data_IF_973906265419
#
_entry.id   IF_973906265419
#
_cell.length_a   1.000
_cell.length_b   1.000
_cell.length_c   1.000
_cell.angle_alpha   90.00
_cell.angle_beta   90.00
_cell.angle_gamma   90.00
#
_symmetry.space_group_name_H-M   'P 1'
#
loop_
_entity.id
_entity.type
_entity.pdbx_description
1 polymer ?
#
# COMPACT_ATOMS: atom_id res chain seq x y z
N UNK A 1 13.01 -4.88 7.35
CA UNK A 1 12.29 -5.43 5.77
C UNK A 1 12.22 -4.41 4.80
N UNK A 2 12.86 -3.20 4.75
CA UNK A 2 12.73 -2.54 3.90
C UNK A 2 13.94 -1.99 2.65
N UNK A 3 14.70 -2.98 3.13
CA UNK A 3 16.72 -3.00 1.99
C UNK A 3 16.68 -2.95 1.03
N UNK A 4 16.01 -3.67 -0.02
CA UNK A 4 16.04 -3.34 -1.06
C UNK A 4 15.04 -3.03 -2.34
N UNK A 5 14.13 -1.74 -1.61
CA UNK A 5 13.96 -0.99 -2.63
C UNK A 5 14.84 0.24 -2.65
N UNK A 6 14.60 1.39 -3.53
CA UNK A 6 15.45 2.21 -3.40
C UNK A 6 14.75 3.13 -2.12
N UNK A 7 16.19 3.99 -2.03
CA UNK A 7 16.09 4.70 -0.61
C UNK A 7 15.21 5.68 -0.25
N UNK A 8 15.07 6.50 -1.69
CA UNK A 8 14.12 7.83 -1.86
C UNK A 8 12.46 6.98 -1.82
N UNK A 9 12.21 6.27 -2.24
CA UNK A 9 10.89 5.71 -2.11
C UNK A 9 10.92 4.97 -0.45
N UNK A 10 11.74 4.64 0.39
CA UNK A 10 11.74 4.29 1.70
C UNK A 10 11.34 5.53 2.82
N UNK A 11 11.96 6.79 2.07
CA UNK A 11 11.81 7.83 2.48
C UNK A 11 10.14 8.92 2.56
N UNK A 12 9.96 8.65 0.96
CA UNK A 12 8.40 8.67 0.86
C UNK A 12 7.59 7.88 1.69
N UNK A 13 7.56 6.70 1.84
CA UNK A 13 7.10 6.25 2.52
C UNK A 13 6.77 5.82 4.34
N UNK A 14 7.80 6.35 4.56
CA UNK A 14 8.10 6.76 6.01
C UNK A 14 7.87 7.74 6.34
N UNK A 15 8.02 9.24 5.44
CA UNK A 15 7.40 10.18 5.72
C UNK A 15 5.90 10.52 5.57
N UNK A 16 5.10 9.59 4.68
CA UNK A 16 3.72 9.65 4.22
C UNK A 16 3.14 8.89 5.49
N UNK A 17 3.62 7.62 5.87
CA UNK A 17 3.42 6.87 7.18
C UNK A 17 3.43 7.95 8.49
N UNK A 18 4.19 8.17 8.66
CA UNK A 18 4.36 9.30 10.12
C UNK A 18 3.79 10.75 10.22
N UNK A 19 3.55 11.19 8.72
CA UNK A 19 2.71 12.57 8.53
C UNK A 19 1.45 12.01 9.02
N UNK A 20 0.87 11.02 8.16
CA UNK A 20 -0.56 10.88 8.74
C UNK A 20 -0.78 10.65 10.16
N UNK A 21 0.06 9.54 10.57
CA UNK A 21 -0.34 9.03 11.54
C UNK A 21 -0.22 10.46 12.71
N UNK A 22 0.66 11.58 12.91
CA UNK A 22 0.58 12.58 13.25
C UNK A 22 -0.77 13.33 13.40
N UNK A 23 -1.08 13.66 11.83
CA UNK A 23 -2.03 14.39 11.44
C UNK A 23 -3.49 13.63 12.08
N UNK A 24 -3.97 12.28 12.35
CA UNK A 24 -4.75 11.62 12.50
C UNK A 24 -4.64 11.98 14.19
N UNK A 25 -3.67 11.49 15.22
CA UNK A 25 -3.65 11.29 16.32
C UNK A 25 -4.02 13.44 16.87
N UNK A 26 -3.50 14.37 16.28
CA UNK A 26 -3.68 15.18 16.41
C UNK A 26 -5.31 15.68 16.05
N UNK A 27 -6.03 15.70 15.06
CA UNK A 27 -7.15 15.27 15.08
C UNK A 27 -8.34 14.60 15.70
N UNK A 28 -7.98 13.68 16.28
CA UNK A 28 -8.53 12.80 17.45
C UNK A 28 -8.48 14.08 18.77
N UNK A 29 -7.46 14.30 18.83
CA UNK A 29 -7.29 14.94 20.29
C UNK A 29 -8.08 16.57 20.27
N UNK A 30 -8.29 17.28 18.94
CA UNK A 30 -8.96 18.46 19.03
C UNK A 30 -10.37 17.73 19.27
N UNK A 31 -10.69 16.54 18.70
CA UNK A 31 -11.95 16.39 17.75
C UNK A 31 -12.98 15.21 19.25
N UNK A 32 -12.64 15.77 20.01
CA UNK A 32 -12.70 15.17 21.67
C UNK A 32 -14.63 14.94 21.64
N UNK A 33 -14.93 15.92 20.64
CA UNK A 33 -16.56 15.80 20.88
C UNK A 33 -17.55 14.91 19.98
N UNK A 34 -18.28 14.29 20.63
CA UNK A 34 -19.48 13.76 20.34
C UNK A 34 -18.79 11.79 19.43
N UNK A 35 -18.38 11.05 20.03
CA UNK A 35 -18.08 9.57 19.57
C UNK A 35 -19.07 9.17 19.20
N UNK A 36 -20.58 9.15 19.51
CA UNK A 36 -21.50 8.67 18.46
C UNK A 36 -21.52 8.77 16.74
N UNK A 37 -21.16 10.09 16.40
CA UNK A 37 -20.79 10.26 14.87
C UNK A 37 -19.90 10.05 14.43
N UNK A 38 -18.87 9.84 14.81
CA UNK A 38 -17.39 9.51 14.45
C UNK A 38 -17.52 8.08 14.41
N UNK A 39 -17.90 7.11 15.34
CA UNK A 39 -18.06 5.68 15.10
C UNK A 39 -18.73 5.25 13.86
N UNK A 40 -19.80 5.78 13.39
CA UNK A 40 -20.53 5.63 12.25
C UNK A 40 -19.55 5.61 11.00
N UNK A 41 -19.04 6.87 11.15
CA UNK A 41 -18.01 7.37 9.93
C UNK A 41 -16.90 6.43 9.67
N UNK A 42 -16.20 5.91 10.98
CA UNK A 42 -15.07 5.02 11.21
C UNK A 42 -15.40 3.53 10.39
N UNK A 43 -17.04 2.92 11.00
CA UNK A 43 -17.43 1.81 10.41
C UNK A 43 -17.71 1.98 8.99
N UNK A 44 -18.39 2.92 8.11
CA UNK A 44 -18.88 2.97 6.81
C UNK A 44 -17.15 3.21 6.16
N UNK A 45 -16.09 3.92 6.73
CA UNK A 45 -14.67 4.54 6.18
C UNK A 45 -13.97 2.98 6.09
N UNK A 46 -13.94 2.20 7.33
CA UNK A 46 -13.34 0.91 7.19
C UNK A 46 -13.49 -0.64 5.60
N UNK A 47 -15.31 0.04 5.90
CA UNK A 47 -16.04 -1.35 5.03
C UNK A 47 -15.46 -0.44 3.34
N UNK A 48 -15.35 0.86 3.40
CA UNK A 48 -14.68 1.12 1.49
C UNK A 48 -13.31 1.00 1.85
N UNK A 49 -12.85 0.66 2.78
CA UNK A 49 -11.50 0.77 2.80
C UNK A 49 -11.26 -0.67 2.59
N UNK A 50 -11.99 -1.41 3.23
CA UNK A 50 -11.73 -3.07 2.93
C UNK A 50 -12.09 -3.51 1.56
N UNK A 51 -12.88 -2.86 0.89
CA UNK A 51 -13.50 -3.38 -0.88
C UNK A 51 -12.14 -2.80 -1.34
N UNK A 52 -11.67 -1.37 -1.42
CA UNK A 52 -11.05 -0.69 -2.18
C UNK A 52 -9.35 -1.46 -1.77
N UNK A 53 -8.74 -1.69 -0.87
CA UNK A 53 -7.39 -2.69 -0.28
C UNK A 53 -8.12 -4.06 -1.30
N UNK A 54 -9.02 -4.78 -1.04
CA UNK A 54 -9.31 -6.20 -2.39
C UNK A 54 -9.36 -6.08 -3.45
N UNK A 55 -9.34 -4.96 -4.08
CA UNK A 55 -8.97 -3.80 -5.47
C UNK A 55 -7.94 -3.96 -5.73
N UNK A 56 -7.10 -3.48 -4.74
CA UNK A 56 -5.71 -3.25 -5.05
C UNK A 56 -4.98 -4.55 -4.92
N UNK A 57 -5.49 -5.51 -4.07
CA UNK A 57 -4.57 -6.90 -3.43
C UNK A 57 -4.81 -7.48 -5.44
N UNK A 58 -6.46 -7.74 -5.71
CA UNK A 58 -6.48 -8.16 -7.10
C UNK A 58 -5.55 -7.65 -8.15
N UNK A 59 -5.24 -6.49 -8.22
CA UNK A 59 -4.55 -5.55 -9.20
C UNK A 59 -2.90 -6.32 -9.45
N UNK A 60 -2.64 -6.36 -8.28
CA UNK A 60 -0.87 -6.83 -7.53
C UNK A 60 -1.28 -7.94 -8.12
N UNK A 61 -2.08 -9.17 -7.91
CA UNK A 61 -1.96 -10.67 -8.22
C UNK A 61 -2.09 -10.43 -9.73
N UNK A 62 -2.93 -9.88 -10.55
CA UNK A 62 -3.02 -9.65 -11.90
C UNK A 62 -1.61 -9.07 -12.77
N UNK A 63 -1.34 -8.05 -12.15
CA UNK A 63 0.05 -7.48 -12.42
C UNK A 63 1.16 -8.52 -12.80
N UNK A 64 1.38 -8.72 -11.56
CA UNK A 64 2.84 -9.72 -11.40
C UNK A 64 2.37 -11.02 -12.27
N UNK A 65 1.11 -11.38 -12.45
CA UNK A 65 0.69 -12.79 -13.78
C UNK A 65 0.87 -12.20 -15.03
N UNK A 66 0.69 -11.01 -15.36
CA UNK A 66 1.38 -10.26 -16.39
C UNK A 66 2.74 -10.34 -16.98
N UNK A 67 3.32 -9.48 -15.97
CA UNK A 67 4.57 -9.34 -15.73
C UNK A 67 5.25 -10.55 -15.78
N UNK A 68 4.83 -11.52 -15.22
CA UNK A 68 5.96 -12.77 -15.50
C UNK A 68 5.69 -13.40 -16.78
N UNK A 69 4.86 -13.17 -17.11
CA UNK A 69 4.62 -13.79 -18.67
C UNK A 69 5.13 -13.38 -20.24
N UNK A 70 5.12 -11.55 -19.48
CA UNK A 70 5.84 -10.39 -20.80
C UNK A 70 7.16 -10.97 -20.54
N UNK A 71 7.63 -10.74 -22.15
CA UNK A 71 9.45 -10.46 -22.49
C UNK A 71 9.46 -9.10 -21.51
N UNK A 72 9.35 -8.15 -20.99
CA UNK A 72 9.70 -7.20 -20.45
C UNK A 72 10.67 -7.70 -18.67
N UNK A 73 10.05 -8.75 -18.79
CA UNK A 73 11.03 -9.36 -17.48
C UNK A 73 12.16 -9.68 -17.59
N UNK A 74 12.69 -9.75 -18.87
CA UNK A 74 13.71 -10.29 -19.50
C UNK A 74 14.51 -8.88 -19.72
N UNK A 75 14.29 -7.86 -19.42
CA UNK A 75 14.92 -6.23 -19.56
C UNK A 75 15.30 -6.24 -17.91
N UNK A 76 14.37 -6.67 -17.12
CA UNK A 76 14.55 -6.78 -15.89
C UNK A 76 15.72 -7.39 -15.11
N UNK A 77 16.22 -8.20 -15.63
CA UNK A 77 17.62 -8.74 -15.50
C UNK A 77 18.68 -8.05 -15.63
N UNK A 78 18.54 -7.59 -16.14
CA UNK A 78 20.18 -6.22 -16.00
C UNK A 78 19.89 -5.86 -14.73
N UNK A 79 21.19 -5.31 -14.45
CA UNK A 79 21.60 -4.36 -13.33
C UNK A 79 21.12 -3.68 -12.93
N UNK A 80 20.92 -3.41 -11.57
CA UNK A 80 20.20 -1.80 -11.06
C UNK A 80 21.02 -0.50 -11.03
N UNK A 81 21.00 0.41 -11.82
CA UNK A 81 21.67 1.54 -12.15
C UNK A 81 21.91 1.83 -10.60
N UNK A 82 20.37 2.16 -10.35
CA UNK A 82 19.95 2.54 -8.63
C UNK A 82 20.72 1.50 -7.25
N UNK A 83 21.42 0.45 -7.75
CA UNK A 83 21.72 -0.16 -6.88
C UNK A 83 22.74 -1.46 -7.06
N UNK A 84 23.66 -1.47 -7.81
CA UNK A 84 24.90 -2.39 -8.40
C UNK A 84 24.76 -3.65 -8.10
N UNK A 85 24.58 -4.31 -6.78
CA UNK A 85 24.06 -5.16 -6.24
C UNK A 85 23.47 -6.26 -6.30
N UNK A 86 22.10 -5.58 -7.27
CA UNK A 86 20.88 -6.17 -7.41
C UNK A 86 20.54 -5.80 -9.23
N UNK A 87 19.73 -6.61 -9.06
CA UNK A 87 18.68 -6.95 -10.91
C UNK A 87 17.82 -6.07 -10.09
N UNK A 88 17.49 -5.68 -11.68
CA UNK A 88 15.68 -4.62 -11.09
C UNK A 88 14.65 -5.47 -11.11
N UNK A 89 14.65 -7.04 -11.28
CA UNK A 89 13.64 -7.87 -11.11
C UNK A 89 13.68 -8.08 -9.59
N UNK A 90 15.05 -8.05 -9.08
CA UNK A 90 14.75 -8.36 -7.59
C UNK A 90 14.23 -6.58 -6.59
N UNK A 91 14.13 -5.86 -7.21
CA UNK A 91 14.10 -4.58 -6.98
C UNK A 91 12.53 -5.05 -6.79
N UNK A 92 12.14 -5.10 -8.23
CA UNK A 92 10.33 -5.09 -8.49
C UNK A 92 9.72 -6.24 -7.47
N UNK A 93 10.75 -7.38 -7.50
CA UNK A 93 10.14 -8.15 -6.52
C UNK A 93 9.89 -7.56 -5.27
N UNK A 94 10.58 -7.09 -4.66
CA UNK A 94 10.39 -6.44 -3.01
C UNK A 94 9.37 -5.63 -3.55
N UNK A 95 9.12 -4.38 -4.21
CA UNK A 95 8.09 -3.28 -4.43
C UNK A 95 6.78 -4.58 -4.09
N UNK A 96 6.27 -5.64 -4.70
CA UNK A 96 5.53 -6.43 -4.73
C UNK A 96 5.12 -7.36 -3.65
N UNK A 97 6.40 -7.61 -2.79
CA UNK A 97 6.18 -8.53 -1.80
C UNK A 97 5.17 -7.48 -0.65
N UNK A 98 6.29 -6.16 -0.84
CA UNK A 98 5.59 -4.90 0.48
C UNK A 98 4.50 -4.48 0.38
N UNK A 99 3.74 -4.36 -1.29
CA UNK A 99 2.66 -4.22 -1.47
C UNK A 99 1.49 -4.99 -0.92
N UNK A 100 2.29 -6.78 -0.95
CA UNK A 100 0.68 -7.24 -0.81
C UNK A 100 1.02 -7.47 0.81
N UNK A 101 2.13 -7.25 1.49
CA UNK A 101 2.29 -7.40 2.95
C UNK A 101 1.58 -6.15 3.69
N UNK A 102 1.46 -4.88 2.97
CA UNK A 102 1.23 -3.98 3.41
C UNK A 102 -0.98 -4.09 2.68
N UNK A 103 -1.19 -3.98 1.83
CA UNK A 103 -2.32 -4.84 1.65
C UNK A 103 -3.21 -5.59 2.77
N UNK A 104 -2.27 -7.04 3.47
CA UNK A 104 -2.97 -7.51 4.10
C UNK A 104 -2.68 -7.67 6.11
N UNK A 105 -1.65 -6.24 6.25
CA UNK A 105 -1.39 -5.64 7.42
C UNK A 105 -3.02 -4.64 7.29
N UNK A 106 -3.17 -4.03 6.48
CA UNK A 106 -4.63 -3.35 6.79
C UNK A 106 -5.30 -3.78 6.55
N UNK A 107 -6.30 -4.98 6.03
CA UNK A 107 -7.11 -5.90 6.18
C UNK A 107 -7.18 -6.33 7.42
N UNK A 108 -5.88 -6.82 8.07
CA UNK A 108 -6.27 -7.08 9.81
C UNK A 108 -6.09 -6.28 10.39
N UNK A 109 -6.09 -4.77 10.30
CA UNK A 109 -6.20 -3.77 10.89
C UNK A 109 -7.83 -3.09 10.57
N UNK A 110 -8.20 -3.66 9.57
CA UNK A 110 -9.94 -3.51 9.44
C UNK A 110 -10.40 -4.08 10.31
N UNK A 111 -10.12 -5.33 10.49
CA UNK A 111 -10.81 -5.97 11.26
C UNK A 111 -10.86 -6.15 12.64
N UNK A 112 -9.51 -5.67 13.07
CA UNK A 112 -9.53 -5.17 14.84
C UNK A 112 -10.03 -4.08 15.23
N UNK A 113 -10.37 -3.17 14.28
CA UNK A 113 -11.15 -1.77 14.64
C UNK A 113 -12.53 -1.96 14.78
N UNK A 114 -13.22 -3.05 13.55
CA UNK A 114 -14.39 -3.20 13.64
C UNK A 114 -14.50 -4.47 15.25
N UNK A 115 -13.52 -5.48 15.79
CA UNK A 115 -13.71 -5.89 16.93
C UNK A 115 -14.30 -4.61 17.75
N UNK A 116 -13.02 -3.98 17.89
CA UNK A 116 -13.31 -3.23 19.27
C UNK A 116 -13.92 -1.56 19.11
N UNK A 117 -14.47 -1.29 18.03
CA UNK A 117 -15.85 -0.83 18.00
C UNK A 117 -17.10 -1.68 18.95
N UNK A 118 -17.24 -2.75 18.54
CA UNK A 118 -18.46 -3.43 19.01
C UNK A 118 -17.63 -3.94 20.67
N UNK A 119 -16.59 -3.40 21.22
CA UNK A 119 -16.48 -3.25 22.40
C UNK A 119 -16.39 -2.35 22.87
N UNK A 120 -16.93 -1.39 22.28
CA UNK A 120 -16.80 0.37 22.83
C UNK A 120 -15.40 0.84 23.51
N UNK A 121 -14.60 0.46 23.01
CA UNK A 121 -13.37 0.64 23.61
C UNK A 121 -12.69 1.93 22.71
N UNK A 122 -13.19 3.76 23.28
CA UNK A 122 -12.99 4.27 22.15
C UNK A 122 -11.42 4.93 22.26
N UNK A 123 -10.30 4.40 23.11
CA UNK A 123 -8.47 4.67 23.08
C UNK A 123 -8.46 3.88 21.95
N UNK A 124 -8.41 2.78 22.25
CA UNK A 124 -8.16 1.29 21.38
C UNK A 124 -8.68 1.88 20.02
N UNK A 125 -10.05 2.08 19.84
CA UNK A 125 -10.30 1.94 18.20
C UNK A 125 -9.45 3.23 18.02
N UNK A 126 -9.41 4.41 18.41
CA UNK A 126 -8.76 5.62 17.94
C UNK A 126 -7.22 5.52 17.83
N UNK A 127 -6.32 5.00 18.27
CA UNK A 127 -4.78 4.37 18.04
C UNK A 127 -4.88 3.69 16.88
N UNK A 128 -5.69 2.37 16.93
CA UNK A 128 -5.32 1.49 15.80
C UNK A 128 -6.37 2.30 14.48
N UNK A 129 -6.79 3.17 14.32
CA UNK A 129 -7.82 3.84 13.00
C UNK A 129 -6.69 4.67 12.83
N UNK A 130 -5.66 5.31 13.54
CA UNK A 130 -4.28 5.98 13.31
C UNK A 130 -3.60 5.38 12.29
N UNK A 131 -3.14 4.21 13.14
CA UNK A 131 -2.31 3.13 12.21
C UNK A 131 -2.81 2.59 11.38
N UNK A 132 -4.03 2.52 10.95
CA UNK A 132 -4.30 1.68 9.58
C UNK A 132 -4.61 3.04 8.42
N UNK A 133 -4.84 4.04 9.06
CA UNK A 133 -5.12 5.62 8.36
C UNK A 133 -3.34 5.43 7.18
N UNK A 134 -2.15 4.73 8.09
CA UNK A 134 -1.32 5.18 7.75
C UNK A 134 -0.73 3.96 6.99
N UNK A 135 -1.21 2.71 6.79
CA UNK A 135 -1.01 1.91 6.23
C UNK A 135 -2.11 1.86 5.11
N UNK A 136 -3.61 2.48 5.05
CA UNK A 136 -4.02 2.52 4.08
C UNK A 136 -3.76 3.79 2.95
N UNK A 137 -3.20 4.94 3.48
CA UNK A 137 -1.85 5.31 2.41
C UNK A 137 -0.95 5.10 1.85
N UNK A 138 -0.59 3.97 2.63
CA UNK A 138 0.50 3.57 2.08
C UNK A 138 0.25 2.32 0.68
N UNK A 139 -0.68 2.23 0.52
CA UNK A 139 -1.63 1.05 -0.15
C UNK A 139 -1.25 2.05 -1.56
N UNK A 140 -1.89 3.49 -1.68
CA UNK A 140 -1.55 4.33 -2.97
C UNK A 140 -0.54 4.33 -3.01
N UNK A 141 0.18 4.50 -2.45
CA UNK A 141 1.74 4.54 -2.73
C UNK A 141 1.57 3.64 -3.71
N UNK A 142 2.18 1.94 -3.42
CA UNK A 142 2.19 0.86 -3.60
C UNK A 142 1.53 0.37 -5.35
N UNK A 143 0.36 1.22 -4.88
CA UNK A 143 -0.02 1.08 -6.52
C UNK A 143 0.18 2.17 -7.77
N UNK A 144 0.21 3.04 -6.70
CA UNK A 144 0.85 3.95 -8.19
C UNK A 144 2.37 3.34 -8.60
N UNK A 145 2.96 2.99 -7.76
CA UNK A 145 4.25 2.79 -8.27
C UNK A 145 4.30 1.31 -8.97
N UNK A 146 3.20 0.44 -8.99
CA UNK A 146 3.10 -0.47 -9.55
C UNK A 146 2.75 -0.65 -10.78
N UNK A 147 1.57 0.41 -10.81
CA UNK A 147 0.64 0.82 -12.08
C UNK A 147 2.06 1.74 -13.20
N UNK A 148 2.87 2.16 -12.68
CA UNK A 148 4.00 2.89 -13.46
C UNK A 148 4.68 1.80 -14.31
N UNK A 149 5.20 0.88 -13.34
CA UNK A 149 6.11 -0.26 -13.89
C UNK A 149 5.30 -1.15 -15.09
N UNK A 150 4.17 -1.44 -14.43
CA UNK A 150 3.10 -2.10 -15.23
C UNK A 150 2.81 -1.37 -16.64
N UNK A 151 2.47 -0.43 -17.11
CA UNK A 151 2.40 0.32 -18.17
C UNK A 151 3.43 0.60 -18.81
N UNK A 152 4.90 0.56 -18.42
CA UNK A 152 6.00 0.68 -19.20
C UNK A 152 6.17 -0.65 -19.50
N UNK A 153 5.93 -1.55 -18.87
CA UNK A 153 5.92 -3.38 -19.68
C UNK A 153 4.73 -3.01 -20.93
N UNK A 154 3.30 -2.62 -20.74
CA UNK A 154 2.47 -2.73 -21.91
C UNK A 154 3.33 -2.24 -23.03
N UNK A 155 3.93 -0.89 -22.58
CA UNK A 155 4.29 0.05 -23.74
C UNK A 155 5.43 -0.91 -24.94
N UNK A 156 6.16 -1.35 -23.84
CA UNK A 156 7.69 -2.25 -24.55
C UNK A 156 6.70 -3.06 -25.05
N UNK A 157 6.06 -4.18 -24.66
CA UNK A 157 5.21 -5.18 -25.23
C UNK A 157 4.61 -5.29 -26.32
N UNK A 158 3.67 -3.36 -26.11
CA UNK A 158 3.10 -3.29 -27.92
C UNK A 158 3.56 -3.26 -29.22
N UNK A 159 5.16 -2.51 -28.26
CA UNK A 159 6.63 -2.14 -29.53
C UNK A 159 6.71 -3.22 -30.20
N UNK A 160 7.01 -4.17 -29.27
CA UNK A 160 7.71 -5.27 -30.06
C UNK A 160 6.81 -6.02 -30.75
N UNK A 161 5.74 -6.16 -30.82
CA UNK A 161 4.56 -6.91 -31.33
C UNK A 161 4.32 -5.81 -33.09
N UNK A 162 5.18 -5.04 -33.62
CA UNK A 162 5.04 -4.29 -34.70
C UNK A 162 6.34 -4.42 -35.68
N UNK A 163 7.71 -5.06 -34.36
CA UNK A 163 8.37 -5.84 -35.92
C UNK A 163 8.53 -6.61 -35.82
#
# INVERSE_FOLDING_TARGET
MLGNIYDEDKIKISISFILIIVLVSMSIFYLNFEYSKIEKLIENFISNAITFVSICFGFYLTTLSILFSSRYIKLLNNEDSKKKTQRQIHTLKEYFRLAIYCALITIVFCFLILITLKLENKNITFILFSFFLGFFAENFIFIFLLLKVFLNALVIQAKNDKE
#
